data_IF_993764890637
#
_entry.id   IF_993764890637
#
_cell.length_a   1.000
_cell.length_b   1.000
_cell.length_c   1.000
_cell.angle_alpha   90.00
_cell.angle_beta   90.00
_cell.angle_gamma   90.00
#
_symmetry.space_group_name_H-M   'P 1'
#
loop_
_entity.id
_entity.type
_entity.pdbx_description
1 polymer ?
#
# COMPACT_ATOMS: atom_id res chain seq x y z
N UNK A 1 -7.86 32.69 38.37
CA UNK A 1 -7.17 32.12 37.08
C UNK A 1 -6.90 31.17 36.98
N UNK A 2 -7.93 30.19 36.25
CA UNK A 2 -8.06 28.69 35.62
C UNK A 2 -7.60 28.58 34.67
N UNK A 3 -6.14 27.93 35.25
CA UNK A 3 -5.85 27.12 33.72
C UNK A 3 -6.89 26.01 33.21
N UNK A 4 -7.46 26.23 32.78
CA UNK A 4 -7.71 24.73 31.36
C UNK A 4 -6.80 24.44 30.87
N UNK A 5 -6.40 23.22 31.57
CA UNK A 5 -5.83 22.00 30.83
C UNK A 5 -6.87 22.00 29.67
N UNK A 6 -6.44 22.13 28.42
CA UNK A 6 -6.70 21.20 26.95
C UNK A 6 -6.16 20.19 27.07
N UNK A 7 -6.69 19.11 27.42
CA UNK A 7 -6.43 17.81 27.00
C UNK A 7 -6.41 17.62 25.40
N UNK A 8 -4.99 17.66 24.97
CA UNK A 8 -4.62 17.55 23.48
C UNK A 8 -4.97 16.23 23.02
N UNK A 9 -5.92 16.15 22.49
CA UNK A 9 -6.33 14.64 21.98
C UNK A 9 -5.40 14.77 21.06
N UNK A 10 -4.59 14.08 21.14
CA UNK A 10 -3.47 13.59 19.85
C UNK A 10 -4.32 12.66 18.91
N UNK A 11 -4.67 13.82 17.90
CA UNK A 11 -5.28 13.25 15.97
C UNK A 11 -4.65 12.17 16.34
N UNK A 12 -5.02 11.00 16.28
CA UNK A 12 -3.90 9.46 15.86
C UNK A 12 -4.01 9.83 14.30
N UNK A 13 -2.85 9.87 13.83
CA UNK A 13 -2.40 10.09 12.59
C UNK A 13 -3.06 9.21 11.66
N UNK A 14 -3.90 9.05 10.80
CA UNK A 14 -4.12 7.66 9.46
C UNK A 14 -3.42 7.71 9.03
N UNK A 15 -2.54 6.10 9.01
CA UNK A 15 -1.56 6.08 8.06
C UNK A 15 -2.29 4.27 7.59
N UNK A 16 -1.74 4.65 5.78
CA UNK A 16 -2.05 3.50 5.05
C UNK A 16 -1.13 2.44 4.27
N UNK A 17 -0.57 1.76 4.45
CA UNK A 17 -0.09 1.14 3.80
C UNK A 17 -0.05 0.38 2.24
N UNK A 18 0.38 0.79 1.59
CA UNK A 18 0.40 0.00 0.06
C UNK A 18 0.96 -0.85 -0.90
N UNK A 19 0.80 -2.09 -1.03
CA UNK A 19 1.73 -3.00 -1.14
C UNK A 19 1.15 -4.15 -2.06
N UNK A 20 1.98 -4.44 -3.01
CA UNK A 20 2.19 -5.49 -4.47
C UNK A 20 2.09 -6.73 -3.68
N UNK A 21 2.93 -7.42 -2.36
CA UNK A 21 3.05 -8.76 -2.77
C UNK A 21 2.72 -9.53 -1.16
N UNK A 22 1.87 -10.43 -1.60
CA UNK A 22 1.45 -10.98 -0.41
C UNK A 22 2.34 -11.22 0.60
N UNK A 23 3.50 -12.11 0.51
CA UNK A 23 4.66 -11.59 1.72
C UNK A 23 4.68 -10.74 2.95
N UNK A 24 4.41 -9.90 1.99
CA UNK A 24 4.89 -8.38 2.63
C UNK A 24 3.39 -7.90 3.40
N UNK A 25 2.27 -8.18 3.24
CA UNK A 25 0.83 -8.30 3.71
C UNK A 25 1.38 -8.71 5.18
N UNK A 26 1.82 -10.23 4.84
CA UNK A 26 1.77 -10.80 6.65
C UNK A 26 2.67 -10.22 7.48
N UNK A 27 4.27 -9.95 6.79
CA UNK A 27 4.80 -8.81 7.57
C UNK A 27 4.40 -7.73 8.28
N UNK A 28 3.48 -6.93 7.76
CA UNK A 28 2.92 -6.24 8.14
C UNK A 28 1.55 -5.78 8.61
N UNK A 29 0.92 -6.72 8.94
CA UNK A 29 -0.06 -7.42 10.18
C UNK A 29 0.35 -7.06 11.54
N UNK A 30 1.34 -7.89 11.67
CA UNK A 30 1.69 -7.54 12.65
C UNK A 30 2.47 -6.25 13.44
N UNK A 31 2.87 -5.56 12.61
CA UNK A 31 3.13 -3.87 12.66
C UNK A 31 1.94 -3.31 12.93
N UNK A 32 0.86 -3.58 12.05
CA UNK A 32 -0.41 -2.99 12.23
C UNK A 32 -1.50 -2.85 13.25
N UNK A 33 -1.40 -4.19 14.22
CA UNK A 33 -1.64 -4.14 15.92
C UNK A 33 -1.09 -3.22 16.39
N UNK A 34 -0.06 -2.82 16.01
CA UNK A 34 0.98 -1.74 17.13
C UNK A 34 0.39 -0.43 17.01
N UNK A 35 0.14 -0.20 15.69
CA UNK A 35 -0.08 1.14 15.02
C UNK A 35 -0.75 2.01 14.63
N UNK A 36 -1.99 1.23 14.25
CA UNK A 36 -3.31 1.33 13.55
C UNK A 36 -2.92 2.00 12.38
N UNK A 37 -2.74 0.65 11.71
CA UNK A 37 -2.38 1.13 10.27
C UNK A 37 -3.37 0.45 9.51
N UNK A 38 -4.17 1.27 8.45
CA UNK A 38 -4.65 0.36 7.50
C UNK A 38 -3.86 -0.54 6.45
N UNK A 39 -4.08 -1.00 5.09
CA UNK A 39 -2.91 -2.05 4.69
C UNK A 39 -4.00 -2.07 2.66
N UNK A 40 -3.43 -1.88 1.98
CA UNK A 40 -4.32 -1.60 0.78
C UNK A 40 -2.84 -2.61 0.16
N UNK A 41 -3.50 -3.98 -0.30
CA UNK A 41 -2.83 -4.87 -0.72
C UNK A 41 -3.81 -6.01 -1.89
N UNK A 42 -2.60 -7.05 -2.06
CA UNK A 42 -3.75 -8.19 -2.24
C UNK A 42 -3.93 -9.32 -1.24
N UNK A 43 -5.04 -9.92 -0.92
CA UNK A 43 -5.95 -10.48 0.04
C UNK A 43 -4.51 -11.03 0.29
N UNK A 44 -4.60 -11.50 1.94
CA UNK A 44 -3.46 -12.48 2.34
C UNK A 44 -3.82 -13.00 2.85
N UNK A 45 -3.00 -14.98 2.56
CA UNK A 45 -3.00 -16.02 2.54
C UNK A 45 -3.94 -16.37 3.92
N UNK A 46 -3.68 -15.78 4.88
CA UNK A 46 -4.35 -15.98 6.50
C UNK A 46 -4.99 -15.07 6.53
N UNK A 47 -6.62 -15.90 6.89
CA UNK A 47 -7.79 -15.03 7.43
C UNK A 47 -7.96 -14.66 8.29
N UNK A 48 -7.02 -14.28 9.39
CA UNK A 48 -7.17 -14.29 10.83
C UNK A 48 -7.23 -13.01 11.57
N UNK A 49 -6.96 -11.90 10.52
CA UNK A 49 -6.66 -10.51 11.81
C UNK A 49 -7.19 -9.97 11.64
N UNK A 50 -8.12 -8.68 12.47
CA UNK A 50 -9.22 -7.90 11.96
C UNK A 50 -8.68 -6.47 11.57
N UNK A 51 -7.30 -6.53 11.20
CA UNK A 51 -7.20 -4.68 10.37
C UNK A 51 -7.94 -4.79 8.89
N UNK A 52 -7.99 -3.32 8.96
CA UNK A 52 -9.00 -3.26 7.21
C UNK A 52 -7.81 -3.16 6.48
N UNK A 53 -7.44 -4.24 5.92
CA UNK A 53 -7.26 -4.79 4.80
C UNK A 53 -8.39 -4.72 4.02
N UNK A 54 -7.67 -3.63 2.90
CA UNK A 54 -8.71 -3.24 1.85
C UNK A 54 -7.86 -4.46 0.63
N UNK A 55 -8.53 -5.68 0.64
CA UNK A 55 -8.04 -6.87 0.04
C UNK A 55 -8.67 -6.17 -1.79
N UNK A 56 -7.33 -5.85 -2.48
CA UNK A 56 -7.45 -5.21 -4.30
C UNK A 56 -7.37 -6.60 -4.65
N UNK A 57 -8.46 -6.76 -5.42
CA UNK A 57 -8.45 -7.80 -6.47
C UNK A 57 -7.53 -7.23 -7.64
N UNK A 58 -6.44 -8.11 -7.74
CA UNK A 58 -5.43 -7.99 -8.66
C UNK A 58 -6.28 -8.68 -10.25
N UNK A 59 -6.90 -9.62 -10.07
CA UNK A 59 -6.98 -10.61 -10.78
C UNK A 59 -6.44 -12.06 -10.34
N UNK A 60 -6.98 -13.08 -10.86
CA UNK A 60 -5.90 -14.70 -10.68
C UNK A 60 -5.06 -14.55 -12.10
N UNK A 61 -3.98 -14.70 -11.83
CA UNK A 61 -2.94 -14.90 -13.17
C UNK A 61 -3.13 -16.19 -13.81
N UNK A 62 -3.43 -16.55 -14.71
CA UNK A 62 -3.58 -17.72 -15.40
C UNK A 62 -2.30 -18.90 -14.86
N UNK A 63 -2.14 -20.50 -14.71
CA UNK A 63 -0.51 -20.46 -14.52
C UNK A 63 0.13 -20.80 -15.31
N UNK A 64 -0.06 -20.23 -16.57
CA UNK A 64 1.04 -19.88 -17.78
C UNK A 64 1.41 -18.65 -17.70
N UNK A 65 0.28 -17.96 -17.79
CA UNK A 65 1.03 -16.16 -17.53
C UNK A 65 1.83 -16.20 -16.20
N UNK A 66 1.57 -16.84 -15.07
CA UNK A 66 2.66 -17.05 -13.99
C UNK A 66 4.01 -17.70 -14.04
N UNK A 67 3.81 -18.74 -15.07
CA UNK A 67 5.19 -19.23 -15.82
C UNK A 67 6.05 -18.67 -16.25
N UNK A 68 5.70 -17.47 -17.19
CA UNK A 68 5.61 -16.81 -18.49
C UNK A 68 6.32 -15.79 -17.15
N UNK A 69 5.79 -14.82 -16.31
CA UNK A 69 6.54 -14.04 -15.91
C UNK A 69 7.19 -14.46 -14.97
N UNK A 70 7.46 -15.60 -14.31
CA UNK A 70 8.91 -16.22 -13.28
C UNK A 70 10.02 -16.93 -14.61
N UNK A 71 9.68 -17.18 -16.02
CA UNK A 71 10.71 -17.34 -16.66
C UNK A 71 11.40 -15.52 -16.82
N UNK A 72 10.53 -14.89 -17.24
CA UNK A 72 10.76 -13.47 -17.88
C UNK A 72 11.62 -12.72 -16.82
N UNK A 73 11.49 -12.89 -15.56
CA UNK A 73 12.12 -12.35 -14.73
C UNK A 73 13.23 -12.99 -13.98
N UNK A 74 13.74 -13.92 -14.93
CA UNK A 74 15.44 -14.41 -14.82
C UNK A 74 16.57 -13.96 -15.57
N UNK A 75 15.87 -12.95 -16.19
CA UNK A 75 16.82 -11.59 -17.30
C UNK A 75 16.19 -10.02 -17.36
N UNK A 76 16.98 -9.34 -17.46
CA UNK A 76 16.28 -8.25 -17.71
C UNK A 76 15.87 -7.43 -18.98
N UNK A 77 16.11 -8.26 -20.02
CA UNK A 77 15.37 -8.10 -20.92
C UNK A 77 13.64 -8.38 -21.01
N UNK A 78 13.90 -9.59 -20.19
CA UNK A 78 12.34 -10.13 -19.87
C UNK A 78 11.40 -9.72 -18.72
N UNK A 79 12.60 -8.79 -17.74
CA UNK A 79 11.74 -7.63 -17.00
C UNK A 79 11.21 -6.72 -17.85
N UNK A 80 11.38 -6.17 -18.76
CA UNK A 80 11.32 -4.82 -19.51
C UNK A 80 10.18 -5.25 -19.97
N UNK A 81 10.16 -6.52 -20.79
CA UNK A 81 9.28 -7.13 -21.86
C UNK A 81 7.75 -7.24 -20.74
N UNK A 82 8.15 -7.78 -19.45
CA UNK A 82 7.14 -7.39 -18.50
C UNK A 82 6.65 -6.29 -18.39
N UNK A 83 7.28 -5.43 -17.71
CA UNK A 83 7.22 -3.70 -17.70
C UNK A 83 6.25 -3.06 -18.72
N UNK A 84 6.04 -3.71 -20.15
CA UNK A 84 5.35 -3.20 -21.22
C UNK A 84 4.52 -3.51 -20.85
N UNK A 85 3.89 -4.70 -20.12
CA UNK A 85 3.03 -5.60 -21.00
C UNK A 85 1.50 -5.22 -19.84
N UNK A 86 0.93 -6.16 -20.10
CA UNK A 86 -0.73 -6.41 -19.15
C UNK A 86 -0.35 -7.02 -17.76
N UNK A 87 0.71 -8.17 -18.07
CA UNK A 87 1.30 -8.82 -16.90
C UNK A 87 1.85 -8.25 -16.13
N UNK A 88 2.60 -7.05 -16.00
CA UNK A 88 3.03 -5.87 -15.08
C UNK A 88 2.11 -5.90 -13.53
N UNK A 89 2.86 -5.84 -12.60
CA UNK A 89 2.28 -6.12 -11.57
C UNK A 89 1.97 -4.25 -10.91
N UNK A 90 2.66 -3.46 -11.19
CA UNK A 90 2.49 -2.23 -10.95
C UNK A 90 1.21 -1.61 -11.80
N UNK A 91 1.04 -1.61 -12.74
CA UNK A 91 0.00 -1.22 -13.68
C UNK A 91 -1.39 -2.24 -13.40
N UNK A 92 -1.43 -3.37 -12.67
CA UNK A 92 -2.68 -4.07 -12.11
C UNK A 92 -2.93 -3.76 -10.80
N UNK A 93 -2.14 -3.48 -9.95
CA UNK A 93 -2.08 -2.56 -8.45
C UNK A 93 -2.97 -1.42 -8.56
N UNK A 94 -2.10 -0.67 -9.80
CA UNK A 94 -2.83 0.57 -10.21
C UNK A 94 -4.24 0.48 -10.58
N UNK A 95 -4.60 -0.26 -11.57
CA UNK A 95 -5.95 -0.57 -11.85
C UNK A 95 -6.88 -0.52 -10.96
N UNK A 96 -6.37 -1.76 -10.56
CA UNK A 96 -7.34 -2.45 -9.34
C UNK A 96 -7.47 -0.96 -7.77
N UNK A 97 -6.66 -0.73 -7.57
CA UNK A 97 -7.01 0.45 -6.60
C UNK A 97 -7.41 1.86 -6.96
N UNK A 98 -7.43 1.76 -8.34
CA UNK A 98 -7.83 3.17 -8.75
C UNK A 98 -9.60 3.38 -9.20
N UNK A 99 -10.23 2.05 -9.23
CA UNK A 99 -11.35 1.19 -9.45
C UNK A 99 -11.85 1.55 -7.74
N UNK A 100 -11.32 0.76 -7.24
CA UNK A 100 -12.07 0.59 -5.61
C UNK A 100 -12.09 1.82 -5.04
N UNK A 101 -13.45 1.82 -4.31
CA UNK A 101 -14.14 3.36 -3.87
C UNK A 101 -13.71 3.49 -2.52
N UNK A 102 -13.90 2.11 -1.99
CA UNK A 102 -13.18 1.99 -0.34
C UNK A 102 -11.97 2.38 -0.22
N UNK A 103 -10.46 1.92 -1.05
CA UNK A 103 -9.52 2.29 -1.23
C UNK A 103 -9.58 3.44 -1.86
N UNK A 104 -10.29 4.55 -2.23
CA UNK A 104 -9.97 5.79 -2.26
C UNK A 104 -10.79 6.29 -1.18
N UNK A 105 -11.96 6.15 -0.63
CA UNK A 105 -11.49 6.94 0.58
C UNK A 105 -10.55 6.97 1.88
N UNK A 106 -10.41 5.33 1.84
CA UNK A 106 -9.25 5.51 2.61
C UNK A 106 -8.21 5.95 2.54
N UNK A 107 -7.40 6.16 1.36
CA UNK A 107 -6.19 7.16 0.88
C UNK A 107 -6.72 8.71 1.12
N UNK A 108 -7.99 8.76 0.35
CA UNK A 108 -8.45 10.62 0.73
C UNK A 108 -8.16 10.84 2.02
N UNK A 109 -8.77 9.86 3.03
CA UNK A 109 -8.81 10.29 4.56
C UNK A 109 -8.00 10.26 5.54
N UNK A 110 -6.35 9.88 4.76
CA UNK A 110 -5.18 9.24 4.82
C UNK A 110 -4.48 10.57 5.46
N UNK A 111 -3.47 10.83 6.58
CA UNK A 111 -2.53 11.71 6.77
C UNK A 111 -1.22 11.37 5.48
N UNK A 112 -0.86 10.29 6.02
CA UNK A 112 0.62 9.97 5.46
C UNK A 112 0.19 8.37 4.58
N UNK A 113 0.11 7.89 3.55
CA UNK A 113 0.50 6.97 2.23
C UNK A 113 2.01 6.55 2.36
N UNK A 114 1.96 4.99 2.77
CA UNK A 114 3.21 4.74 2.85
C UNK A 114 3.41 3.81 1.70
N UNK A 115 4.41 4.11 0.63
CA UNK A 115 3.99 2.70 -0.65
C UNK A 115 6.01 2.10 -0.21
N UNK A 116 5.53 1.06 0.50
CA UNK A 116 6.55 -0.36 0.64
C UNK A 116 7.56 -0.88 -0.02
N UNK A 117 6.58 -1.25 -1.22
CA UNK A 117 7.38 -2.21 -1.97
C UNK A 117 7.85 -1.24 -3.68
N UNK A 118 9.04 -2.07 -4.69
CA UNK A 118 8.54 -0.98 -5.71
C UNK A 118 7.67 -0.76 -6.69
N UNK A 119 6.38 -1.83 -6.45
CA UNK A 119 5.37 -1.72 -7.35
C UNK A 119 3.72 -1.07 -6.67
N UNK A 120 4.27 -0.96 -5.98
CA UNK A 120 3.35 0.07 -4.31
C UNK A 120 4.22 1.85 -4.79
N UNK A 121 4.93 1.77 -5.13
CA UNK A 121 5.70 3.13 -5.21
C UNK A 121 5.30 3.84 -6.90
N UNK A 122 5.13 2.74 -7.72
CA UNK A 122 4.40 3.23 -9.04
C UNK A 122 2.96 4.08 -8.48
N UNK A 123 2.49 2.91 -8.26
CA UNK A 123 1.07 3.10 -7.69
C UNK A 123 0.55 4.11 -7.04
N UNK A 124 1.52 4.18 -5.96
CA UNK A 124 0.98 5.89 -4.83
C UNK A 124 1.51 7.02 -5.81
N UNK A 125 2.79 7.12 -6.53
CA UNK A 125 2.89 7.85 -7.34
C UNK A 125 2.13 8.68 -8.73
N UNK A 126 1.09 7.24 -8.77
CA UNK A 126 0.36 7.72 -9.90
C UNK A 126 -1.28 8.38 -9.27
N UNK A 127 -1.20 7.85 -7.93
CA UNK A 127 -2.43 8.24 -7.14
C UNK A 127 -1.85 9.68 -6.53
N UNK A 128 -0.90 10.05 -6.57
CA UNK A 128 -0.43 11.54 -6.48
C UNK A 128 -1.08 12.52 -6.88
N UNK A 129 -0.86 12.13 -8.78
CA UNK A 129 -0.91 12.98 -9.90
C UNK A 129 -2.37 13.08 -10.25
N UNK A 130 -3.10 11.77 -9.47
CA UNK A 130 -4.28 11.65 -10.00
C UNK A 130 -5.32 12.79 -9.46
N UNK A 131 -6.71 13.53 -9.88
CA UNK A 131 -7.58 13.79 -9.45
C UNK A 131 -8.44 13.51 -8.24
N UNK A 132 -8.59 11.90 -8.19
CA UNK A 132 -9.39 11.00 -7.63
C UNK A 132 -8.91 10.61 -6.49
N UNK A 133 -8.17 11.31 -6.34
CA UNK A 133 -7.30 10.81 -4.87
C UNK A 133 -6.85 12.09 -3.61
N UNK A 134 -7.19 12.94 -4.61
CA UNK A 134 -6.79 14.77 -3.39
C UNK A 134 -5.62 14.78 -3.34
N UNK A 135 -5.55 16.29 -3.02
CA UNK A 135 -4.55 16.52 -2.32
C UNK A 135 -4.70 16.59 -0.86
N UNK A 136 -3.13 16.67 -0.01
CA UNK A 136 -4.05 16.09 1.57
C UNK A 136 -3.25 15.51 2.50
N UNK A 137 -2.19 14.27 1.48
CA UNK A 137 -1.99 13.36 2.22
C UNK A 137 -0.44 13.13 1.85
N UNK A 138 0.47 12.92 2.77
CA UNK A 138 1.69 12.82 2.76
C UNK A 138 2.31 11.40 1.94
N UNK A 139 2.90 11.87 1.12
CA UNK A 139 3.60 10.01 0.04
C UNK A 139 5.11 9.79 0.59
N UNK A 140 5.43 8.76 1.36
CA UNK A 140 6.50 8.24 1.95
C UNK A 140 6.50 6.84 0.72
N UNK A 141 7.64 7.18 0.16
CA UNK A 141 8.71 5.67 -0.91
C UNK A 141 9.62 4.79 -0.20
N UNK A 142 9.50 3.35 -0.07
CA UNK A 142 10.37 2.32 -0.01
C UNK A 142 10.43 1.89 1.90
N UNK A 143 10.51 0.45 1.61
CA UNK A 143 10.63 0.08 3.17
C UNK A 143 11.29 0.64 4.07
N UNK A 144 12.68 1.00 4.11
CA UNK A 144 13.57 2.05 5.23
C UNK A 144 12.74 3.30 5.80
N UNK A 145 12.08 3.86 4.61
CA UNK A 145 11.23 5.18 5.09
C UNK A 145 9.85 4.60 6.02
N UNK A 146 9.13 3.70 5.25
CA UNK A 146 7.93 3.49 5.86
C UNK A 146 8.67 2.67 7.44
N UNK A 147 9.28 1.79 7.57
CA UNK A 147 10.25 1.35 8.88
C UNK A 147 10.24 2.93 9.74
N UNK A 148 10.88 3.84 9.31
CA UNK A 148 11.70 5.44 10.06
C UNK A 148 10.35 6.03 10.16
N UNK A 149 9.44 6.05 9.90
CA UNK A 149 7.85 6.39 10.04
C UNK A 149 6.79 5.58 11.08
N UNK A 150 7.44 5.01 11.03
CA UNK A 150 7.11 3.58 12.40
C UNK A 150 7.57 3.88 13.35
N UNK A 151 8.99 3.99 13.56
CA UNK A 151 9.93 4.05 14.60
C UNK A 151 9.44 5.68 15.00
N UNK A 152 10.02 6.68 14.42
CA UNK A 152 9.44 7.95 14.82
C UNK A 152 8.27 8.18 15.76
N UNK A 153 7.51 7.46 15.55
CA UNK A 153 6.15 7.89 16.38
C UNK A 153 5.90 6.91 17.42
N UNK A 154 6.59 5.94 18.06
CA UNK A 154 6.72 5.18 19.27
C UNK A 154 7.59 5.84 20.02
N UNK A 155 8.11 7.12 20.08
CA UNK A 155 8.58 7.61 21.14
C UNK A 155 7.66 8.80 21.32
#
# INVERSE_FOLDING_TARGET
>A
MAGGARRQVRRMSRIVAVVSHPGTVDALTDLAEEHDLAIVGPRPARTGVMHVTHPVDLGTRSPLSAAIVRAAWKSAAGRNLIRTSPLDQSRRLWRATRSDRAVRELITGADVVVAVDRDAVFTVWKMTRSRRFGQGWAAVFGASAARYIAASRSV
#
